data_IF_064775245251
#
_entry.id   IF_064775245251
#
_cell.length_a   1.000
_cell.length_b   1.000
_cell.length_c   1.000
_cell.angle_alpha   90.00
_cell.angle_beta   90.00
_cell.angle_gamma   90.00
#
_symmetry.space_group_name_H-M   'P 1'
#
loop_
_entity.id
_entity.type
_entity.pdbx_description
1 polymer ?
#
# COMPACT_ATOMS: atom_id res chain seq x y z
N UNK A 1 8.10 10.92 3.06
CA UNK A 1 6.94 9.86 2.66
C UNK A 1 5.71 10.01 2.27
N UNK A 2 5.11 8.86 1.46
CA UNK A 2 3.80 8.70 0.69
C UNK A 2 2.67 9.16 2.28
N UNK A 3 1.82 9.86 1.21
CA UNK A 3 0.73 10.42 2.38
C UNK A 3 -0.75 10.80 1.36
N UNK A 4 -1.74 9.88 0.86
CA UNK A 4 -2.76 9.80 -0.01
C UNK A 4 -3.22 11.18 0.40
N UNK A 5 -3.79 11.62 1.68
CA UNK A 5 -4.54 12.95 2.21
C UNK A 5 -3.60 13.77 1.64
N UNK A 6 -2.64 13.81 1.67
CA UNK A 6 -2.04 14.94 0.84
C UNK A 6 -1.99 15.19 -0.56
N UNK A 7 -1.82 13.97 -1.16
CA UNK A 7 -1.65 14.34 -2.30
C UNK A 7 -3.11 14.10 -3.13
N UNK A 8 -4.04 14.12 -2.16
CA UNK A 8 -5.10 14.23 -2.81
C UNK A 8 -5.70 15.67 -2.33
N UNK A 9 -5.38 16.09 -1.63
CA UNK A 9 -5.39 17.69 -1.42
C UNK A 9 -4.89 18.55 -2.22
N UNK A 10 -3.72 18.09 -2.65
CA UNK A 10 -2.64 19.01 -3.49
C UNK A 10 -3.13 18.52 -4.84
N UNK A 11 -3.48 17.33 -5.49
CA UNK A 11 -4.55 17.58 -6.71
C UNK A 11 -5.78 18.29 -6.59
N UNK A 12 -6.98 18.25 -5.77
CA UNK A 12 -8.17 19.27 -5.56
C UNK A 12 -7.66 20.69 -5.59
N UNK A 13 -6.79 21.24 -4.98
CA UNK A 13 -5.98 22.24 -4.77
C UNK A 13 -5.40 22.86 -6.49
N UNK A 14 -5.44 21.93 -6.65
CA UNK A 14 -4.99 22.21 -8.71
C UNK A 14 -5.73 22.61 -9.82
N UNK A 15 -7.16 22.10 -9.10
CA UNK A 15 -8.02 21.96 -10.37
C UNK A 15 -8.45 22.74 -10.68
N UNK A 16 -8.99 23.87 -11.69
CA UNK A 16 -9.66 25.05 -11.71
C UNK A 16 -10.93 24.95 -12.09
N UNK A 17 -11.43 25.41 -11.23
CA UNK A 17 -12.95 25.81 -10.98
C UNK A 17 -13.62 26.57 -12.22
N UNK A 18 -12.89 27.20 -12.78
CA UNK A 18 -13.38 28.19 -13.95
C UNK A 18 -14.10 27.51 -14.63
N UNK A 19 -13.56 26.32 -15.38
CA UNK A 19 -13.95 25.48 -16.29
C UNK A 19 -14.93 24.63 -16.44
N UNK A 20 -15.24 23.39 -17.09
CA UNK A 20 -15.77 22.17 -16.79
C UNK A 20 -14.75 21.36 -16.33
N UNK A 21 -15.81 20.33 -16.19
CA UNK A 21 -14.56 19.37 -15.12
C UNK A 21 -13.41 18.67 -15.93
N UNK A 22 -13.84 18.58 -17.01
CA UNK A 22 -12.80 18.02 -18.28
C UNK A 22 -11.57 18.47 -18.09
N UNK A 23 -12.04 20.08 -17.89
CA UNK A 23 -10.73 21.17 -18.54
C UNK A 23 -10.15 21.62 -17.45
N UNK A 24 -11.12 21.31 -16.12
CA UNK A 24 -10.01 22.17 -15.11
C UNK A 24 -9.63 20.97 -14.09
N UNK A 25 -9.97 19.75 -14.53
CA UNK A 25 -8.62 18.53 -14.18
C UNK A 25 -8.00 18.09 -14.73
N UNK A 26 -7.04 19.06 -15.90
CA UNK A 26 -6.27 18.88 -16.82
C UNK A 26 -5.99 18.28 -18.11
N UNK A 27 -7.35 18.86 -18.72
CA UNK A 27 -7.48 18.44 -20.01
C UNK A 27 -6.89 19.57 -20.96
N UNK A 28 -6.13 18.97 -21.92
CA UNK A 28 -5.94 20.18 -22.99
C UNK A 28 -7.03 19.76 -23.98
N UNK A 29 -7.07 20.97 -24.53
CA UNK A 29 -8.39 20.64 -25.74
C UNK A 29 -8.33 19.58 -27.18
N UNK A 30 -7.22 18.84 -27.02
CA UNK A 30 -7.50 17.80 -28.17
C UNK A 30 -7.22 15.94 -27.91
N UNK A 31 -7.64 15.35 -29.10
CA UNK A 31 -8.53 13.97 -28.48
C UNK A 31 -7.39 13.56 -27.67
N UNK A 32 -6.25 13.25 -27.44
CA UNK A 32 -5.67 12.50 -26.29
C UNK A 32 -5.83 12.65 -25.31
N UNK A 33 -6.64 14.34 -24.97
CA UNK A 33 -6.75 14.15 -23.37
C UNK A 33 -7.88 13.96 -22.69
N UNK A 34 -8.41 13.00 -23.20
CA UNK A 34 -9.54 12.00 -22.50
C UNK A 34 -8.78 11.25 -21.62
N UNK A 35 -7.56 10.50 -22.12
CA UNK A 35 -6.56 9.40 -21.21
C UNK A 35 -6.22 10.14 -19.83
N UNK A 36 -5.61 11.19 -19.87
CA UNK A 36 -4.84 12.18 -19.04
C UNK A 36 -6.36 12.47 -17.88
N UNK A 37 -7.18 12.95 -18.42
CA UNK A 37 -8.45 13.08 -17.45
C UNK A 37 -8.79 11.88 -16.70
N UNK A 38 -9.03 10.18 -17.25
CA UNK A 38 -9.60 9.46 -16.81
C UNK A 38 -8.29 8.43 -15.88
N UNK A 39 -6.88 9.30 -16.29
CA UNK A 39 -5.65 8.66 -15.06
C UNK A 39 -6.06 9.32 -14.16
N UNK A 40 -6.00 10.75 -14.39
CA UNK A 40 -6.04 11.70 -13.39
C UNK A 40 -7.25 11.33 -12.08
N UNK A 41 -8.89 11.14 -12.79
CA UNK A 41 -9.32 10.94 -11.97
C UNK A 41 -9.53 8.90 -11.11
N UNK A 42 -8.50 8.57 -11.76
CA UNK A 42 -8.36 6.97 -11.61
C UNK A 42 -7.71 7.37 -10.21
N UNK A 43 -6.58 8.08 -10.51
CA UNK A 43 -5.22 8.64 -9.61
C UNK A 43 -6.61 8.65 -8.28
N UNK A 44 -7.54 9.84 -8.37
CA UNK A 44 -7.88 10.94 -7.35
C UNK A 44 -9.05 9.62 -6.23
N UNK A 45 -9.58 8.94 -7.20
CA UNK A 45 -10.47 7.39 -6.50
C UNK A 45 -9.42 6.60 -5.85
N UNK A 46 -8.39 6.30 -6.37
CA UNK A 46 -7.41 5.25 -5.32
C UNK A 46 -6.94 6.19 -4.36
N UNK A 47 -6.50 7.23 -4.38
CA UNK A 47 -6.49 8.23 -3.14
C UNK A 47 -7.27 8.05 -1.90
N UNK A 48 -8.65 8.67 -2.25
CA UNK A 48 -9.66 8.73 -1.30
C UNK A 48 -10.11 7.37 -0.74
N UNK A 49 -9.74 6.38 -1.68
CA UNK A 49 -9.79 4.73 -1.45
C UNK A 49 -9.07 4.42 -0.68
N UNK A 50 -7.59 5.07 -0.38
CA UNK A 50 -6.79 4.78 0.70
C UNK A 50 -6.69 5.68 1.89
N UNK A 51 -7.08 6.93 1.61
CA UNK A 51 -8.04 7.45 3.36
C UNK A 51 -9.16 6.83 3.48
N UNK A 52 -9.93 6.11 3.10
CA UNK A 52 -11.14 5.51 3.40
C UNK A 52 -10.35 4.17 4.55
N UNK A 53 -9.79 3.82 4.02
CA UNK A 53 -8.94 2.54 4.34
C UNK A 53 -8.31 2.78 5.91
N UNK A 54 -7.08 3.93 5.89
CA UNK A 54 -6.90 4.31 7.27
C UNK A 54 -7.98 4.71 8.38
N UNK A 55 -8.90 5.39 7.56
CA UNK A 55 -9.93 5.88 8.64
C UNK A 55 -10.70 4.54 9.18
N UNK A 56 -10.73 3.83 8.47
CA UNK A 56 -11.74 2.25 9.44
C UNK A 56 -10.48 1.33 10.37
N UNK A 57 -9.37 1.85 9.65
CA UNK A 57 -8.04 1.51 10.72
C UNK A 57 -8.09 1.93 11.91
N UNK A 58 -7.58 2.76 11.26
CA UNK A 58 -7.56 4.11 12.90
C UNK A 58 -8.90 4.35 14.15
N UNK A 59 -9.85 3.64 13.14
CA UNK A 59 -11.29 3.99 14.09
C UNK A 59 -12.07 4.88 13.93
N UNK A 60 -11.57 5.96 13.63
CA UNK A 60 -12.46 7.11 13.02
C UNK A 60 -13.16 7.44 11.78
N UNK A 61 -13.39 6.06 11.09
CA UNK A 61 -14.64 6.21 9.61
C UNK A 61 -15.40 6.90 10.20
N UNK A 62 -16.40 6.78 11.17
CA UNK A 62 -17.37 7.43 11.23
C UNK A 62 -17.87 8.94 11.45
N UNK A 63 -16.49 9.51 12.58
CA UNK A 63 -16.29 10.82 12.77
C UNK A 63 -16.45 11.52 11.71
N UNK A 64 -15.45 11.00 10.22
CA UNK A 64 -15.64 11.36 9.12
C UNK A 64 -15.78 11.46 8.13
N UNK A 65 -17.24 10.52 8.25
CA UNK A 65 -18.02 9.74 7.32
C UNK A 65 -18.55 11.08 6.40
N UNK A 66 -18.58 11.83 6.78
CA UNK A 66 -19.22 13.71 6.42
C UNK A 66 -18.13 14.01 5.17
N UNK A 67 -17.34 14.33 5.69
CA UNK A 67 -16.04 14.74 5.03
C UNK A 67 -15.42 13.50 3.61
N UNK A 68 -16.07 12.26 3.85
CA UNK A 68 -16.14 11.21 2.93
C UNK A 68 -16.83 11.44 1.46
N UNK A 69 -18.38 12.21 2.54
CA UNK A 69 -19.07 11.71 1.55
C UNK A 69 -19.05 13.44 0.67
N UNK A 70 -18.26 14.07 0.82
CA UNK A 70 -18.15 15.72 0.42
C UNK A 70 -16.83 15.26 -0.09
N UNK A 71 -15.69 14.42 -0.19
CA UNK A 71 -14.63 14.38 -1.42
C UNK A 71 -15.39 13.54 -2.08
N UNK A 72 -16.39 12.35 -2.11
CA UNK A 72 -16.78 11.18 -3.50
C UNK A 72 -17.62 12.66 -4.30
N UNK A 73 -18.64 13.51 -3.47
CA UNK A 73 -19.21 14.47 -4.10
C UNK A 73 -18.26 15.44 -4.94
N UNK A 74 -16.88 15.97 -4.52
CA UNK A 74 -16.35 16.51 -5.31
C UNK A 74 -15.44 15.71 -6.84
N UNK A 75 -14.79 14.65 -6.16
CA UNK A 75 -15.06 14.01 -7.36
C UNK A 75 -15.78 13.43 -8.38
N UNK A 76 -17.16 13.15 -7.65
CA UNK A 76 -18.41 12.73 -8.85
C UNK A 76 -19.37 13.27 -8.56
N UNK A 77 -19.61 14.89 -9.03
CA UNK A 77 -20.26 15.85 -8.96
C UNK A 77 -22.05 15.57 -9.51
N UNK A 78 -22.68 15.25 -8.82
CA UNK A 78 -24.12 13.86 -9.16
C UNK A 78 -25.03 14.61 -9.67
N UNK A 79 -24.91 15.98 -9.83
CA UNK A 79 -25.83 17.03 -11.01
C UNK A 79 -25.22 17.84 -12.01
N UNK A 80 -23.86 17.52 -12.10
CA UNK A 80 -23.02 18.28 -13.14
C UNK A 80 -22.72 17.71 -14.38
N UNK A 81 -23.04 18.23 -15.59
CA UNK A 81 -22.40 17.91 -17.10
C UNK A 81 -21.12 18.48 -17.01
N UNK A 82 -20.05 16.94 -17.14
CA UNK A 82 -18.79 16.79 -17.20
C UNK A 82 -17.96 17.72 -18.25
N UNK A 83 -18.14 18.07 -19.21
CA UNK A 83 -18.37 18.86 -20.18
C UNK A 83 -19.20 20.03 -20.37
N UNK A 84 -19.85 20.51 -19.28
CA UNK A 84 -20.37 22.25 -19.83
C UNK A 84 -19.49 22.85 -18.81
N UNK A 85 -19.73 24.44 -19.47
CA UNK A 85 -18.88 25.57 -19.29
C UNK A 85 -18.69 25.78 -18.43
N UNK A 86 -20.14 25.37 -17.38
CA UNK A 86 -20.63 26.69 -16.31
C UNK A 86 -19.42 26.45 -15.29
N UNK A 87 -18.62 26.07 -14.70
CA UNK A 87 -17.47 25.72 -13.96
C UNK A 87 -18.17 24.23 -12.77
N UNK A 88 -17.50 24.32 -12.17
CA UNK A 88 -17.85 23.21 -10.90
C UNK A 88 -17.47 23.60 -9.64
N UNK A 89 -18.42 23.21 -8.76
CA UNK A 89 -17.86 23.76 -6.99
C UNK A 89 -16.73 23.70 -6.76
N UNK A 90 -15.66 23.86 -5.40
CA UNK A 90 -14.23 23.79 -5.05
C UNK A 90 -14.84 22.85 -3.60
N UNK A 91 -14.15 21.48 -3.44
CA UNK A 91 -14.00 21.36 -2.12
C UNK A 91 -14.26 22.73 -1.30
N UNK A 92 -15.12 22.78 -0.20
CA UNK A 92 -15.27 23.70 0.78
C UNK A 92 -14.13 23.62 1.57
N UNK A 93 -14.03 24.69 2.58
CA UNK A 93 -13.19 25.12 3.16
C UNK A 93 -13.31 23.48 4.36
N UNK A 94 -13.94 23.56 4.79
CA UNK A 94 -14.09 22.72 5.63
C UNK A 94 -13.85 21.40 5.70
N UNK A 95 -14.05 20.99 4.48
CA UNK A 95 -13.12 19.39 3.63
C UNK A 95 -11.80 19.51 3.30
N UNK A 96 -11.69 21.02 3.24
CA UNK A 96 -10.12 20.43 3.14
C UNK A 96 -9.23 20.65 4.57
N UNK A 97 -10.17 20.96 5.18
CA UNK A 97 -9.55 21.50 6.56
C UNK A 97 -9.80 20.12 6.99
N UNK A 98 -10.73 19.48 7.14
CA UNK A 98 -10.95 17.62 7.54
C UNK A 98 -9.64 17.14 7.26
N UNK A 99 -9.37 17.05 5.46
CA UNK A 99 -8.34 16.37 4.97
C UNK A 99 -7.07 16.84 5.01
N UNK A 100 -6.83 17.84 5.60
CA UNK A 100 -5.49 18.61 6.31
C UNK A 100 -5.30 18.00 7.59
N UNK A 101 -6.54 17.51 8.21
CA UNK A 101 -6.32 16.67 9.61
C UNK A 101 -5.97 15.76 9.63
N UNK A 102 -6.59 14.62 8.31
CA UNK A 102 -6.53 13.44 8.69
C UNK A 102 -4.83 13.22 7.75
N UNK A 103 -4.69 14.20 6.41
CA UNK A 103 -3.38 14.26 6.49
C UNK A 103 -2.32 13.92 7.79
N UNK A 104 -2.66 15.16 8.47
CA UNK A 104 -1.47 15.06 9.91
C UNK A 104 -1.67 13.78 10.64
N UNK A 105 -2.86 13.00 10.81
CA UNK A 105 -2.97 11.72 11.32
C UNK A 105 -1.97 10.78 10.89
N UNK A 106 -2.67 10.48 9.77
CA UNK A 106 -1.38 9.50 8.77
C UNK A 106 -0.14 9.38 8.61
N UNK A 107 0.38 11.14 8.97
CA UNK A 107 1.92 11.46 8.79
C UNK A 107 2.62 10.89 10.47
N UNK A 108 1.29 11.39 11.57
CA UNK A 108 1.97 10.66 12.82
C UNK A 108 1.49 9.24 12.73
N UNK A 109 1.27 8.35 12.42
CA UNK A 109 0.94 6.90 12.34
C UNK A 109 2.23 6.14 11.62
N UNK A 110 2.33 7.10 10.19
CA UNK A 110 3.37 6.93 9.11
C UNK A 110 4.84 6.94 9.83
N UNK A 111 5.19 7.72 10.82
CA UNK A 111 6.34 7.46 11.23
C UNK A 111 6.71 5.90 12.13
N UNK A 112 5.67 5.37 12.08
CA UNK A 112 6.04 3.79 12.48
C UNK A 112 6.73 3.20 11.63
N UNK A 113 6.35 3.80 10.12
CA UNK A 113 7.30 3.02 8.75
C UNK A 113 8.65 4.08 8.99
N UNK A 114 9.48 3.26 8.91
CA UNK A 114 11.10 3.56 8.34
C UNK A 114 10.91 3.50 7.14
N UNK A 115 11.46 4.30 6.35
CA UNK A 115 11.87 4.75 5.22
C UNK A 115 13.04 3.20 5.42
N UNK A 116 13.05 2.41 4.11
CA UNK A 116 14.21 1.30 3.76
C UNK A 116 14.88 2.13 2.69
N UNK A 117 15.89 1.82 2.81
CA UNK A 117 17.46 3.05 2.27
C UNK A 117 17.03 1.85 0.86
N UNK A 118 17.58 2.44 -0.06
CA UNK A 118 18.16 1.82 -1.42
C UNK A 118 18.62 0.24 -1.06
N UNK A 119 19.85 0.14 0.01
CA UNK A 119 20.56 -1.21 -0.45
C UNK A 119 19.23 -1.55 0.67
N UNK A 120 18.66 -1.51 1.63
CA UNK A 120 17.77 -2.59 2.46
C UNK A 120 16.47 -2.98 1.54
N UNK A 121 16.46 -2.13 0.02
CA UNK A 121 15.37 -2.55 -0.68
C UNK A 121 16.21 -3.69 -1.94
N UNK A 122 17.36 -3.31 -2.07
CA UNK A 122 17.96 -4.62 -2.86
C UNK A 122 18.53 -5.73 -2.24
N UNK A 123 18.52 -5.83 -0.88
CA UNK A 123 18.69 -6.73 -0.45
C UNK A 123 17.18 -7.45 0.10
N UNK A 124 16.21 -6.99 0.28
CA UNK A 124 14.89 -7.51 0.53
C UNK A 124 14.61 -7.81 -0.75
N UNK A 125 14.98 -7.74 -2.06
CA UNK A 125 14.57 -7.77 -3.22
C UNK A 125 15.44 -9.32 -3.45
N UNK A 126 16.65 -8.91 -3.64
CA UNK A 126 17.98 -10.43 -3.55
C UNK A 126 17.01 -11.62 -2.79
N UNK A 127 16.23 -10.88 -1.50
CA UNK A 127 15.70 -12.26 -0.72
C UNK A 127 14.41 -13.22 -1.43
N UNK A 128 13.86 -12.18 -1.76
CA UNK A 128 12.39 -12.68 -2.42
C UNK A 128 12.50 -13.52 -3.68
N UNK A 129 13.48 -13.24 -4.32
CA UNK A 129 14.04 -13.58 -5.64
C UNK A 129 14.92 -14.91 -5.36
N UNK A 130 15.47 -15.30 -4.05
CA UNK A 130 15.80 -16.58 -3.69
C UNK A 130 15.24 -17.32 -3.13
N UNK A 131 14.07 -16.93 -2.71
CA UNK A 131 13.24 -17.58 -2.03
C UNK A 131 12.22 -18.28 -3.18
N UNK A 132 11.83 -17.37 -4.17
CA UNK A 132 10.86 -17.58 -5.74
C UNK A 132 11.67 -18.85 -6.14
N UNK A 133 13.03 -18.83 -6.54
CA UNK A 133 13.38 -19.79 -6.73
C UNK A 133 13.69 -20.91 -6.21
N UNK A 134 13.74 -20.84 -5.11
CA UNK A 134 13.18 -22.19 -3.88
C UNK A 134 12.27 -22.80 -3.85
N UNK A 135 11.47 -21.78 -4.02
CA UNK A 135 9.82 -22.63 -3.93
C UNK A 135 9.61 -23.52 -5.53
N UNK A 136 10.02 -22.44 -6.58
CA UNK A 136 9.51 -22.98 -7.81
C UNK A 136 10.16 -24.80 -8.10
N UNK A 137 11.46 -24.82 -7.82
CA UNK A 137 12.01 -26.11 -7.47
C UNK A 137 12.12 -26.94 -6.24
N UNK A 138 10.93 -26.73 -5.76
CA UNK A 138 10.49 -27.54 -4.17
C UNK A 138 9.60 -28.63 -4.87
N UNK A 139 9.85 -29.72 -4.78
CA UNK A 139 9.71 -31.65 -5.08
C UNK A 139 8.28 -31.80 -5.03
N UNK A 140 8.08 -31.66 -3.64
CA UNK A 140 7.06 -32.12 -2.76
C UNK A 140 5.76 -31.05 -2.11
N UNK A 141 6.16 -29.75 -3.00
CA UNK A 141 5.18 -28.54 -2.83
C UNK A 141 4.13 -29.36 -3.82
N UNK A 142 2.25 -29.34 -3.70
CA UNK A 142 1.38 -28.70 -3.97
C UNK A 142 1.23 -28.35 -5.05
N UNK A 143 1.35 -28.32 -6.71
CA UNK A 143 1.57 -27.41 -7.52
C UNK A 143 0.29 -26.32 -7.31
N UNK A 144 -0.90 -26.17 -6.97
CA UNK A 144 -1.72 -24.72 -6.19
C UNK A 144 -0.86 -24.13 -5.77
N UNK A 145 -0.21 -24.96 -3.99
CA UNK A 145 0.29 -23.71 -3.42
C UNK A 145 1.41 -23.18 -4.12
N UNK A 146 2.30 -23.65 -4.92
CA UNK A 146 3.66 -23.51 -5.27
C UNK A 146 3.02 -21.98 -6.15
N UNK A 147 2.10 -22.37 -7.35
CA UNK A 147 1.52 -21.34 -8.11
C UNK A 147 0.70 -19.96 -6.98
N UNK A 148 0.42 -20.30 -6.79
CA UNK A 148 -0.17 -19.24 -5.04
C UNK A 148 1.51 -18.31 -4.39
N UNK A 149 1.94 -19.09 -4.07
CA UNK A 149 3.48 -18.78 -3.52
C UNK A 149 4.32 -17.44 -4.68
N UNK A 150 4.36 -18.28 -5.86
CA UNK A 150 5.20 -17.89 -7.09
C UNK A 150 4.35 -16.46 -7.15
N UNK A 151 3.22 -16.45 -7.23
CA UNK A 151 2.04 -15.00 -7.52
C UNK A 151 2.26 -13.96 -6.52
N UNK A 152 2.56 -14.80 -5.12
CA UNK A 152 2.56 -13.73 -3.94
C UNK A 152 4.13 -12.85 -4.09
N UNK A 153 5.06 -13.57 -4.34
CA UNK A 153 6.38 -13.27 -4.37
C UNK A 153 6.60 -12.45 -5.12
N UNK A 154 6.13 -12.72 -6.71
CA UNK A 154 6.09 -11.88 -7.55
C UNK A 154 5.39 -10.82 -7.74
N UNK A 155 4.38 -10.27 -6.83
CA UNK A 155 3.43 -9.11 -6.39
C UNK A 155 4.41 -8.74 -5.31
N UNK A 156 5.07 -9.21 -4.60
CA UNK A 156 6.34 -8.38 -3.93
C UNK A 156 7.28 -7.72 -4.57
N UNK A 157 7.44 -8.35 -5.55
CA UNK A 157 8.96 -8.02 -6.27
C UNK A 157 8.65 -6.73 -7.19
N UNK A 158 6.90 -6.60 -7.52
CA UNK A 158 6.39 -5.68 -8.48
C UNK A 158 6.33 -4.34 -7.60
N UNK A 159 5.63 -4.29 -6.20
CA UNK A 159 5.65 -2.82 -5.29
C UNK A 159 6.94 -3.04 -4.66
N UNK A 160 7.80 -3.49 -4.49
CA UNK A 160 9.51 -2.83 -4.78
C UNK A 160 9.72 -2.53 -5.52
N UNK A 161 9.57 -2.57 -6.96
CA UNK A 161 9.94 -2.18 -7.95
C UNK A 161 9.18 -1.03 -8.41
N UNK A 162 7.82 -0.84 -8.12
CA UNK A 162 7.04 -0.06 -8.78
C UNK A 162 6.79 0.90 -7.89
N UNK A 163 6.54 0.70 -6.36
CA UNK A 163 6.28 1.78 -5.18
C UNK A 163 7.52 1.80 -4.44
N UNK A 164 8.48 1.92 -4.52
CA UNK A 164 10.06 2.06 -3.62
C UNK A 164 9.72 2.87 -2.23
N UNK A 165 9.11 3.79 -2.52
CA UNK A 165 8.56 4.70 -1.10
C UNK A 165 7.32 4.12 -0.64
N UNK A 166 6.62 3.42 -0.95
CA UNK A 166 5.60 3.07 0.44
C UNK A 166 6.07 2.02 1.16
N UNK A 167 6.77 1.75 1.81
CA UNK A 167 7.49 1.12 2.87
C UNK A 167 6.30 -0.24 3.69
N UNK A 168 4.83 0.66 3.94
CA UNK A 168 3.89 0.30 4.36
C UNK A 168 3.64 -0.69 3.43
N UNK A 169 3.25 -0.99 2.18
CA UNK A 169 2.72 -1.62 1.04
C UNK A 169 3.93 -3.22 1.12
N UNK A 170 4.84 -2.40 1.10
CA UNK A 170 6.09 -3.22 1.36
C UNK A 170 6.37 -4.30 2.24
N UNK A 171 6.00 -4.01 3.75
CA UNK A 171 6.04 -4.38 4.46
C UNK A 171 4.68 -5.64 4.77
N UNK A 172 3.84 -5.12 4.36
CA UNK A 172 2.42 -6.16 4.58
C UNK A 172 2.76 -7.15 3.40
N UNK A 173 2.94 -6.79 2.24
CA UNK A 173 3.13 -8.01 1.37
C UNK A 173 4.47 -9.18 1.47
N UNK A 174 5.36 -8.10 2.28
CA UNK A 174 6.59 -9.36 2.57
C UNK A 174 6.44 -10.04 4.01
N UNK A 175 5.34 -9.35 4.97
CA UNK A 175 5.13 -10.57 5.78
C UNK A 175 4.10 -11.50 5.33
N UNK A 176 3.03 -10.89 4.35
CA UNK A 176 2.27 -11.94 3.63
C UNK A 176 3.07 -13.19 2.88
N UNK A 177 4.03 -12.94 2.47
CA UNK A 177 5.25 -13.81 1.54
C UNK A 177 5.56 -14.50 3.29
N UNK A 178 6.12 -13.81 4.10
CA UNK A 178 6.49 -14.77 5.11
C UNK A 178 5.58 -16.35 5.84
N UNK A 179 4.41 -15.27 6.04
CA UNK A 179 3.95 -16.13 6.79
C UNK A 179 3.06 -17.50 5.46
N UNK A 180 2.46 -16.76 4.17
CA UNK A 180 2.71 -18.26 3.50
C UNK A 180 3.55 -18.94 3.21
N UNK A 181 4.96 -18.84 3.30
CA UNK A 181 5.50 -19.62 3.45
C UNK A 181 6.11 -20.36 4.73
N UNK A 182 5.87 -19.81 5.65
CA UNK A 182 6.23 -20.78 6.84
C UNK A 182 5.57 -22.33 7.20
N UNK A 183 4.29 -22.27 6.57
CA UNK A 183 4.21 -23.89 6.14
C UNK A 183 4.75 -25.01 5.60
N UNK A 184 5.65 -24.52 4.45
CA UNK A 184 6.04 -25.09 3.37
C UNK A 184 7.25 -25.82 3.95
N UNK A 185 8.07 -24.67 5.06
CA UNK A 185 9.08 -25.17 5.90
C UNK A 185 9.00 -26.56 6.24
N UNK A 186 7.90 -26.93 6.61
CA UNK A 186 7.30 -27.86 7.05
C UNK A 186 7.25 -29.59 6.27
N UNK A 187 6.80 -29.24 5.11
CA UNK A 187 6.83 -30.44 4.09
C UNK A 187 7.94 -29.93 3.02
N UNK A 188 9.38 -29.13 3.06
CA UNK A 188 10.43 -28.91 2.34
C UNK A 188 11.37 -30.37 2.84
N UNK A 189 12.16 -30.80 2.20
CA UNK A 189 13.17 -31.71 2.31
C UNK A 189 14.69 -30.49 2.78
N UNK A 190 15.30 -31.65 4.23
CA UNK A 190 15.60 -30.97 5.09
C UNK A 190 17.25 -30.33 4.57
N UNK A 191 17.40 -30.59 3.55
CA UNK A 191 18.72 -29.72 2.77
C UNK A 191 18.07 -28.32 2.64
N UNK A 192 16.81 -27.91 1.66
CA UNK A 192 16.28 -26.76 1.61
C UNK A 192 15.38 -25.73 2.99
N UNK A 193 14.89 -26.60 3.56
CA UNK A 193 14.52 -26.22 4.69
C UNK A 193 15.40 -25.02 5.31
N UNK A 194 16.23 -25.36 5.62
CA UNK A 194 17.64 -24.30 6.57
C UNK A 194 17.49 -23.15 5.26
N UNK A 195 17.68 -23.28 3.79
CA UNK A 195 17.40 -22.05 3.09
C UNK A 195 16.03 -21.43 3.31
N UNK A 196 15.18 -22.08 3.25
CA UNK A 196 13.91 -21.41 3.47
C UNK A 196 13.74 -20.32 4.45
N UNK A 197 14.15 -21.21 5.65
CA UNK A 197 14.13 -20.22 6.89
C UNK A 197 15.07 -19.16 7.18
N UNK A 198 16.44 -18.94 6.65
CA UNK A 198 17.39 -18.14 6.65
C UNK A 198 16.64 -17.45 5.52
N UNK A 199 16.20 -17.36 4.29
CA UNK A 199 15.78 -15.58 3.89
C UNK A 199 14.39 -15.58 4.43
N UNK A 200 13.68 -16.19 5.20
CA UNK A 200 12.32 -15.51 5.87
C UNK A 200 12.49 -14.70 7.05
N UNK A 201 13.93 -15.12 7.48
CA UNK A 201 14.63 -14.74 8.93
C UNK A 201 15.60 -13.40 7.99
N UNK A 202 16.12 -13.33 7.25
CA UNK A 202 16.94 -12.85 6.21
C UNK A 202 15.75 -11.19 6.06
N UNK A 203 14.46 -11.99 5.50
CA UNK A 203 13.55 -10.27 5.60
C UNK A 203 13.09 -10.07 6.25
N UNK A 204 12.37 -10.60 7.94
CA UNK A 204 12.44 -10.17 8.63
C UNK A 204 13.47 -9.29 9.96
N UNK A 205 14.71 -9.76 9.47
CA UNK A 205 15.72 -9.06 10.02
C UNK A 205 15.94 -7.41 9.39
N UNK A 206 15.54 -7.48 8.22
CA UNK A 206 15.53 -6.25 7.31
C UNK A 206 14.76 -5.08 7.79
N UNK A 207 13.74 -5.59 7.98
CA UNK A 207 12.49 -4.75 9.03
C UNK A 207 13.05 -4.82 10.79
N UNK A 208 13.05 -5.63 11.21
CA UNK A 208 13.63 -5.40 12.44
C UNK A 208 14.57 -4.39 12.84
N UNK A 209 15.62 -4.33 11.88
CA UNK A 209 16.76 -3.50 11.87
C UNK A 209 16.77 -1.60 11.69
N UNK A 210 15.49 -1.68 10.55
CA UNK A 210 15.00 -0.38 9.79
C UNK A 210 13.66 0.20 10.30
N UNK A 211 12.84 -1.06 11.66
CA UNK A 211 12.18 -0.41 12.55
C UNK A 211 12.39 -0.19 13.48
N UNK A 212 11.99 1.44 14.10
CA UNK A 212 11.87 1.52 15.80
C UNK A 212 11.41 0.65 16.44
N UNK A 213 11.89 0.03 17.80
CA UNK A 213 11.60 -0.69 19.20
C UNK A 213 10.24 -0.96 19.32
N UNK A 214 9.13 -0.25 18.68
CA UNK A 214 7.92 -0.33 19.06
C UNK A 214 6.98 -1.23 17.95
N UNK A 215 7.90 -1.57 16.57
CA UNK A 215 7.02 -2.35 15.72
C UNK A 215 7.44 -3.99 15.22
N UNK A 216 8.53 -3.58 16.17
CA UNK A 216 9.31 -5.26 15.74
C UNK A 216 8.85 -6.09 16.64
N UNK A 217 7.95 -5.41 17.92
CA UNK A 217 7.46 -6.73 18.78
C UNK A 217 5.83 -7.35 18.12
N UNK A 218 5.54 -6.35 17.36
CA UNK A 218 3.91 -6.73 16.31
C UNK A 218 4.70 -7.93 14.93
N UNK A 219 5.63 -7.75 14.42
CA UNK A 219 6.07 -8.54 13.38
C UNK A 219 6.30 -10.23 13.99
N UNK A 220 6.77 -10.43 15.05
CA UNK A 220 7.04 -11.01 15.91
C UNK A 220 5.40 -12.41 16.36
N UNK A 221 4.64 -11.32 17.01
CA UNK A 221 3.93 -11.96 17.58
C UNK A 221 2.68 -12.35 16.61
N UNK A 222 2.92 -11.21 15.17
CA UNK A 222 1.19 -11.68 14.34
C UNK A 222 1.70 -12.93 13.49
N UNK A 223 3.33 -13.30 12.89
CA UNK A 223 3.15 -14.45 12.19
C UNK A 223 3.79 -15.65 13.14
N UNK A 224 4.29 -15.30 13.64
CA UNK A 224 5.44 -16.31 14.51
C UNK A 224 4.23 -17.08 15.66
N UNK A 225 3.51 -16.41 16.69
CA UNK A 225 3.08 -16.80 18.05
C UNK A 225 2.08 -18.26 17.99
N UNK A 226 1.96 -18.60 16.66
CA UNK A 226 1.08 -20.32 16.64
C UNK A 226 2.70 -21.21 16.56
N UNK A 227 3.26 -21.10 16.29
CA UNK A 227 5.13 -22.03 15.98
C UNK A 227 5.57 -21.94 16.58
N UNK A 228 5.95 -21.31 17.69
CA UNK A 228 7.14 -21.24 18.55
C UNK A 228 6.28 -22.50 19.53
N UNK A 229 7.42 -23.80 19.58
CA UNK A 229 7.14 -24.72 20.75
C UNK A 229 7.21 -24.33 22.04
N UNK A 230 6.44 -24.41 22.88
CA UNK A 230 5.90 -24.37 23.82
C UNK A 230 7.40 -24.81 24.58
N UNK A 231 8.35 -23.93 25.17
CA UNK A 231 9.57 -24.60 25.58
C UNK A 231 9.40 -24.80 27.50
N UNK A 232 8.99 -25.79 27.41
CA UNK A 232 8.57 -25.99 29.09
C UNK A 232 9.91 -25.82 30.00
N UNK A 233 9.97 -24.98 30.79
CA UNK A 233 11.15 -24.92 31.63
C UNK A 233 10.55 -26.27 33.03
#
# INVERSE_FOLDING_TARGET
MWNPARELLAMIDSWDSSNSLIIGRGEPTNDDSSVVFWETQATAVRLLLEVEEFLRDDGSYEEDANTLVELWQELFPPRQDWCSSGGFPRASRGTRSALRQIARRMDSESTQFVDLSPDALGELRQALEELLRTIQHLPNLQPADRDRLILLIQRALRIIEEEPDRPDKIQAVTCEVAGATLPVVSVAPEKKRRGILDNIMHIAGIWAMNVTAGAAGNLLAAGAAPYLPQIQS
#
